data_IF_709465830722
#
_entry.id   IF_709465830722
#
_cell.length_a   1.000
_cell.length_b   1.000
_cell.length_c   1.000
_cell.angle_alpha   90.00
_cell.angle_beta   90.00
_cell.angle_gamma   90.00
#
_symmetry.space_group_name_H-M   'P 1'
#
loop_
_entity.id
_entity.type
_entity.pdbx_description
1 polymer ?
#
# COMPACT_ATOMS: atom_id res chain seq x y z
N UNK A 1 -32.22 -8.04 32.13
CA UNK A 1 -33.36 -7.34 32.29
C UNK A 1 -32.53 -5.34 31.65
N UNK A 2 -30.96 -5.51 32.62
CA UNK A 2 -30.20 -4.11 32.08
C UNK A 2 -30.21 -3.92 30.22
N UNK A 3 -29.89 -5.07 30.02
CA UNK A 3 -29.15 -4.68 28.47
C UNK A 3 -30.56 -4.43 27.32
N UNK A 4 -31.95 -5.08 27.84
CA UNK A 4 -32.57 -4.81 27.35
C UNK A 4 -33.05 -3.28 27.25
N UNK A 5 -33.25 -2.79 28.15
CA UNK A 5 -33.79 -1.28 28.46
C UNK A 5 -32.69 -0.52 27.97
N UNK A 6 -31.51 -0.93 27.57
CA UNK A 6 -30.38 0.26 26.91
C UNK A 6 -30.62 -0.02 25.58
N UNK A 7 -30.89 -1.26 24.98
CA UNK A 7 -31.31 -1.18 23.68
C UNK A 7 -32.18 -0.94 23.24
N UNK A 8 -33.04 -0.79 24.03
CA UNK A 8 -34.75 0.14 23.84
C UNK A 8 -34.19 1.67 24.01
N UNK A 9 -33.63 2.22 24.91
CA UNK A 9 -33.70 3.38 24.69
C UNK A 9 -32.69 4.14 23.71
N UNK A 10 -31.60 3.23 23.02
CA UNK A 10 -30.93 3.21 21.66
C UNK A 10 -31.65 3.34 20.49
N UNK A 11 -32.38 2.24 20.62
CA UNK A 11 -33.44 2.33 19.49
C UNK A 11 -34.58 3.65 19.68
N UNK A 12 -34.67 4.12 20.56
CA UNK A 12 -35.91 5.51 20.54
C UNK A 12 -35.13 6.53 19.90
N UNK A 13 -33.71 6.54 20.91
CA UNK A 13 -33.07 7.63 20.47
C UNK A 13 -32.77 8.16 19.22
N UNK A 14 -32.21 7.06 18.09
CA UNK A 14 -31.82 7.10 17.08
C UNK A 14 -33.08 7.29 16.59
N UNK A 15 -33.88 6.52 16.43
CA UNK A 15 -35.27 7.18 15.92
C UNK A 15 -35.69 8.44 15.99
N UNK A 16 -36.12 9.30 17.58
CA UNK A 16 -36.69 10.54 17.69
C UNK A 16 -35.80 11.26 16.65
N UNK A 17 -34.22 11.06 16.27
CA UNK A 17 -33.16 11.85 15.67
C UNK A 17 -32.90 11.25 14.49
N UNK A 18 -33.60 10.49 13.32
CA UNK A 18 -33.17 9.80 12.53
C UNK A 18 -32.41 10.55 11.04
N UNK A 19 -32.41 11.80 10.81
CA UNK A 19 -31.85 12.50 10.20
C UNK A 19 -30.25 12.88 10.23
N UNK A 20 -30.06 13.02 11.78
CA UNK A 20 -28.69 13.38 12.05
C UNK A 20 -28.24 11.90 12.27
N UNK A 21 -28.97 10.59 12.71
CA UNK A 21 -28.08 9.95 13.04
C UNK A 21 -27.51 9.61 11.52
N UNK A 22 -28.87 9.43 10.84
CA UNK A 22 -28.36 8.70 8.84
C UNK A 22 -27.12 9.83 8.50
N UNK A 23 -26.95 11.14 8.78
CA UNK A 23 -25.90 12.32 8.68
C UNK A 23 -24.70 11.69 9.32
N UNK A 24 -24.41 11.10 10.37
CA UNK A 24 -23.59 10.42 10.66
C UNK A 24 -23.11 9.48 10.23
N UNK A 25 -23.99 8.42 10.19
CA UNK A 25 -23.87 6.95 9.42
C UNK A 25 -22.81 7.55 8.21
N UNK A 26 -23.62 8.03 7.32
CA UNK A 26 -23.11 8.85 5.87
C UNK A 26 -21.90 8.92 5.64
N UNK A 27 -21.93 9.93 6.55
CA UNK A 27 -20.28 10.39 6.89
C UNK A 27 -19.32 9.47 7.55
N UNK A 28 -19.52 8.93 7.97
CA UNK A 28 -18.52 8.07 8.50
C UNK A 28 -18.02 6.63 7.68
N UNK A 29 -18.98 6.30 6.97
CA UNK A 29 -19.17 5.39 6.37
C UNK A 29 -18.49 5.77 5.15
N UNK A 30 -18.51 7.17 4.28
CA UNK A 30 -17.79 7.64 3.31
C UNK A 30 -16.61 7.32 3.75
N UNK A 31 -16.00 8.62 4.74
CA UNK A 31 -14.60 9.18 5.72
C UNK A 31 -14.04 7.31 5.62
N UNK A 32 -15.34 6.24 6.24
CA UNK A 32 -14.28 4.74 6.25
C UNK A 32 -13.81 4.13 5.08
N UNK A 33 -14.65 4.11 3.90
CA UNK A 33 -14.79 3.71 2.69
C UNK A 33 -12.98 4.14 2.18
N UNK A 34 -13.45 5.65 1.97
CA UNK A 34 -12.26 6.65 1.69
C UNK A 34 -10.44 5.92 2.46
N UNK A 35 -10.61 5.99 3.71
CA UNK A 35 -9.85 5.28 4.47
C UNK A 35 -9.14 3.82 3.95
N UNK A 36 -10.18 2.76 3.89
CA UNK A 36 -10.21 1.13 3.56
C UNK A 36 -10.04 1.15 1.83
N UNK A 37 -9.89 2.00 1.32
CA UNK A 37 -9.50 2.69 -0.48
C UNK A 37 -8.44 2.86 -0.14
N UNK A 38 -7.80 3.75 0.59
CA UNK A 38 -6.13 4.35 1.17
C UNK A 38 -5.46 2.93 1.39
N UNK A 39 -5.98 1.73 2.30
CA UNK A 39 -5.00 0.94 2.79
C UNK A 39 -4.91 0.28 1.56
N UNK A 40 -6.29 -0.28 0.99
CA UNK A 40 -5.86 -0.90 -0.48
C UNK A 40 -4.72 -0.38 -1.22
N UNK A 41 -4.91 0.64 -1.65
CA UNK A 41 -4.03 1.30 -2.49
C UNK A 41 -2.61 0.86 -2.31
N UNK A 42 -2.15 1.15 -0.93
CA UNK A 42 -0.73 1.31 -0.24
C UNK A 42 -0.73 -0.46 -0.23
N UNK A 43 -1.78 -1.42 -0.15
CA UNK A 43 -1.44 -2.87 0.05
C UNK A 43 -1.18 -3.16 -1.33
N UNK A 44 -1.81 -2.59 -2.73
CA UNK A 44 -1.57 -3.10 -4.03
C UNK A 44 -0.02 -2.18 -4.19
N UNK A 45 0.11 -1.17 -3.96
CA UNK A 45 1.99 -0.62 -4.18
C UNK A 45 3.02 -1.42 -3.67
N UNK A 46 2.28 -1.81 -2.45
CA UNK A 46 3.88 -2.78 -1.99
C UNK A 46 3.56 -4.29 -2.40
N UNK A 47 2.59 -4.78 -2.77
CA UNK A 47 2.30 -6.06 -2.91
C UNK A 47 3.52 -5.73 -4.76
N UNK A 48 2.29 -4.80 -5.66
CA UNK A 48 3.67 -4.64 -6.72
C UNK A 48 5.06 -4.70 -6.84
N UNK A 49 5.61 -3.67 -5.42
CA UNK A 49 7.12 -3.56 -5.10
C UNK A 49 7.63 -4.79 -5.16
N UNK A 50 7.21 -5.56 -4.52
CA UNK A 50 7.21 -6.78 -4.22
C UNK A 50 7.68 -7.93 -4.72
N UNK A 51 6.89 -7.77 -6.14
CA UNK A 51 7.02 -8.94 -7.31
C UNK A 51 8.00 -8.10 -8.00
N UNK A 52 7.68 -6.83 -8.48
CA UNK A 52 9.10 -6.09 -9.32
C UNK A 52 10.47 -6.01 -8.70
N UNK A 53 10.47 -6.50 -7.26
CA UNK A 53 12.12 -6.53 -6.25
C UNK A 53 12.62 -7.61 -6.45
N UNK A 54 11.66 -8.72 -6.70
CA UNK A 54 12.65 -10.51 -6.87
C UNK A 54 12.60 -10.39 -7.83
N UNK A 55 12.21 -9.58 -8.75
CA UNK A 55 12.77 -9.49 -10.91
C UNK A 55 13.78 -8.91 -10.96
N UNK A 56 14.00 -7.37 -10.32
CA UNK A 56 15.08 -6.72 -10.55
C UNK A 56 16.34 -7.70 -10.26
N UNK A 57 17.06 -7.68 -11.10
CA UNK A 57 18.46 -7.57 -11.33
C UNK A 57 19.53 -6.62 -11.59
N UNK A 58 20.70 -6.96 -11.02
CA UNK A 58 22.17 -6.49 -11.73
C UNK A 58 22.71 -7.04 -12.60
N UNK A 59 22.74 -6.36 -13.89
CA UNK A 59 23.79 -6.60 -15.13
C UNK A 59 24.99 -6.47 -14.89
N UNK A 60 25.98 -7.39 -14.65
CA UNK A 60 27.39 -7.17 -14.45
C UNK A 60 28.16 -7.05 -16.44
N UNK A 61 27.68 -6.62 -17.35
CA UNK A 61 28.51 -6.59 -18.55
C UNK A 61 30.08 -6.81 -18.72
N UNK A 62 30.35 -8.10 -19.35
CA UNK A 62 31.62 -7.90 -19.31
C UNK A 62 32.36 -7.40 -20.56
N UNK A 63 33.41 -7.36 -20.35
CA UNK A 63 34.45 -6.56 -21.68
C UNK A 63 34.03 -8.22 -23.06
N UNK A 64 33.70 -7.16 -24.29
CA UNK A 64 33.94 -7.84 -25.04
C UNK A 64 34.95 -7.45 -26.27
N UNK A 65 35.04 -8.72 -27.78
CA UNK A 65 36.30 -7.91 -28.06
C UNK A 65 35.96 -6.79 -28.81
N UNK A 66 34.91 -6.28 -29.18
CA UNK A 66 34.44 -5.11 -30.11
C UNK A 66 34.41 -3.62 -28.96
N UNK A 67 34.80 -3.66 -28.00
CA UNK A 67 34.56 -2.79 -26.80
C UNK A 67 35.33 -2.13 -27.23
N UNK A 68 35.83 -0.57 -26.95
CA UNK A 68 36.80 0.31 -26.74
C UNK A 68 37.49 0.07 -25.46
N UNK A 69 39.00 -0.10 -25.95
CA UNK A 69 39.57 -0.09 -24.73
C UNK A 69 39.93 1.32 -23.83
N UNK A 70 38.74 1.09 -22.84
CA UNK A 70 38.95 2.50 -22.22
C UNK A 70 38.15 1.68 -21.00
N UNK A 71 38.70 2.47 -19.45
CA UNK A 71 38.06 2.00 -18.44
C UNK A 71 38.66 0.40 -17.94
N UNK A 72 37.67 -0.42 -17.38
CA UNK A 72 37.89 -1.85 -17.22
C UNK A 72 37.96 -2.61 -18.23
N UNK A 73 37.42 -1.94 -19.64
CA UNK A 73 38.51 -2.89 -21.32
C UNK A 73 39.53 -2.53 -21.42
N UNK A 74 40.38 -2.29 -20.97
CA UNK A 74 41.51 -1.59 -21.77
C UNK A 74 42.60 -2.86 -21.77
N UNK A 75 42.33 -3.92 -21.31
CA UNK A 75 43.16 -5.64 -21.71
C UNK A 75 42.38 -6.43 -22.52
N UNK A 76 41.39 -5.73 -23.13
CA UNK A 76 40.45 -6.11 -24.20
C UNK A 76 39.22 -7.35 -23.46
N UNK A 77 38.94 -8.57 -24.47
CA UNK A 77 38.09 -9.32 -23.73
C UNK A 77 38.13 -9.86 -22.63
N UNK A 78 37.32 -10.20 -21.81
CA UNK A 78 37.80 -10.70 -20.32
C UNK A 78 37.82 -11.81 -20.68
N UNK A 79 38.97 -12.47 -19.41
CA UNK A 79 39.18 -13.62 -19.46
C UNK A 79 38.90 -14.73 -18.56
N UNK A 80 38.88 -15.86 -18.69
CA UNK A 80 38.27 -16.98 -17.84
C UNK A 80 38.53 -16.98 -16.40
N UNK A 81 40.04 -15.77 -15.99
CA UNK A 81 40.49 -15.95 -14.89
C UNK A 81 39.67 -14.50 -14.33
N UNK A 82 39.68 -13.55 -15.49
CA UNK A 82 39.24 -12.39 -14.59
C UNK A 82 37.52 -12.59 -14.67
N UNK A 83 36.85 -13.47 -14.79
CA UNK A 83 35.58 -14.07 -14.91
C UNK A 83 34.89 -14.63 -13.92
N UNK A 84 36.12 -15.72 -13.10
CA UNK A 84 36.27 -16.46 -12.14
C UNK A 84 36.51 -15.40 -10.79
N UNK A 85 37.55 -14.29 -11.08
CA UNK A 85 37.84 -13.54 -10.13
C UNK A 85 36.40 -12.66 -9.81
N UNK A 86 36.07 -12.09 -10.61
CA UNK A 86 34.12 -11.25 -10.57
C UNK A 86 33.16 -11.88 -9.80
N UNK A 87 33.17 -13.52 -10.06
CA UNK A 87 32.34 -14.26 -9.59
C UNK A 87 32.72 -14.54 -8.07
N UNK A 88 33.90 -15.12 -7.91
CA UNK A 88 34.36 -15.39 -6.75
C UNK A 88 34.22 -13.78 -5.22
N UNK A 89 34.79 -12.46 -6.15
CA UNK A 89 34.13 -11.39 -5.24
C UNK A 89 32.54 -11.37 -4.84
N UNK A 90 31.68 -11.51 -6.07
CA UNK A 90 30.28 -11.08 -6.01
C UNK A 90 29.79 -12.47 -4.94
N UNK A 91 30.26 -13.83 -4.79
CA UNK A 91 29.91 -14.89 -3.93
C UNK A 91 30.16 -14.55 -2.66
N UNK A 92 31.22 -13.53 -2.16
CA UNK A 92 31.42 -12.72 -1.17
C UNK A 92 30.85 -11.96 -0.38
N UNK A 93 29.98 -11.49 -1.14
CA UNK A 93 29.13 -10.30 -0.99
C UNK A 93 27.69 -10.57 -0.29
N UNK A 94 27.69 -9.50 1.14
CA UNK A 94 26.67 -10.56 1.70
C UNK A 94 24.92 -9.80 1.45
N UNK A 95 25.09 -8.87 0.79
CA UNK A 95 24.01 -8.04 -0.21
C UNK A 95 23.55 -9.22 -1.58
N UNK A 96 24.34 -10.19 -2.01
CA UNK A 96 23.74 -10.95 -3.04
C UNK A 96 22.88 -12.14 -2.72
N UNK A 97 22.06 -12.62 -3.24
CA UNK A 97 21.19 -13.76 -3.12
C UNK A 97 21.45 -14.69 -3.90
N UNK A 98 21.85 -14.25 -5.44
CA UNK A 98 22.11 -15.41 -6.54
C UNK A 98 22.83 -14.33 -7.74
N UNK A 99 23.92 -15.69 -8.15
CA UNK A 99 24.45 -15.41 -9.44
C UNK A 99 24.26 -16.09 -10.11
N UNK A 100 23.79 -15.36 -11.75
CA UNK A 100 23.40 -16.03 -13.03
C UNK A 100 24.66 -15.63 -14.07
N UNK A 101 25.28 -16.69 -14.52
CA UNK A 101 26.33 -16.37 -15.60
C UNK A 101 25.17 -16.50 -16.77
N UNK A 102 25.65 -15.15 -17.75
CA UNK A 102 24.79 -15.33 -19.02
C UNK A 102 25.59 -15.79 -20.23
N UNK A 103 25.85 -16.55 -20.73
CA UNK A 103 27.15 -16.71 -22.08
C UNK A 103 26.55 -15.61 -22.96
N UNK A 104 27.32 -15.64 -24.11
CA UNK A 104 27.46 -14.76 -25.51
C UNK A 104 26.07 -15.44 -26.10
N UNK A 105 26.47 -16.62 -25.79
CA UNK A 105 25.13 -17.89 -27.07
C UNK A 105 23.43 -17.17 -25.87
N UNK A 106 23.83 -17.71 -24.56
CA UNK A 106 22.30 -17.69 -24.09
C UNK A 106 22.04 -15.96 -24.12
N UNK A 107 23.35 -14.83 -24.18
CA UNK A 107 22.01 -13.77 -24.63
C UNK A 107 21.92 -13.72 -25.89
N UNK A 108 22.41 -14.08 -27.04
CA UNK A 108 21.70 -14.23 -28.47
C UNK A 108 20.85 -15.17 -28.46
N UNK A 109 20.37 -15.90 -27.33
CA UNK A 109 18.65 -16.86 -27.42
C UNK A 109 17.97 -15.87 -27.15
N UNK A 110 17.88 -15.43 -25.43
CA UNK A 110 17.39 -14.64 -25.20
C UNK A 110 16.91 -13.05 -25.90
N UNK A 111 17.88 -12.79 -26.34
CA UNK A 111 18.06 -11.39 -27.54
C UNK A 111 16.69 -11.44 -28.82
N UNK A 112 16.91 -13.02 -29.60
CA UNK A 112 16.10 -13.52 -30.25
C UNK A 112 14.84 -13.66 -29.79
N UNK A 113 14.42 -14.12 -28.38
CA UNK A 113 13.23 -14.59 -27.86
C UNK A 113 12.59 -13.35 -28.07
N UNK A 114 13.12 -12.17 -27.40
CA UNK A 114 12.37 -10.98 -27.36
C UNK A 114 12.10 -10.36 -28.46
N UNK A 115 13.42 -10.65 -29.55
CA UNK A 115 13.23 -9.89 -30.43
C UNK A 115 12.53 -10.36 -32.10
N UNK A 116 11.58 -11.39 -31.56
CA UNK A 116 11.15 -12.74 -32.77
C UNK A 116 10.67 -11.66 -34.47
N UNK A 117 9.98 -10.32 -33.91
CA UNK A 117 9.18 -9.68 -35.27
C UNK A 117 9.87 -8.11 -35.32
N UNK A 118 11.58 -8.57 -34.76
CA UNK A 118 12.23 -7.12 -35.13
C UNK A 118 13.27 -7.42 -36.78
N UNK A 119 13.51 -6.95 -37.28
CA UNK A 119 15.09 -6.82 -38.40
C UNK A 119 16.12 -7.05 -37.86
N UNK A 120 16.19 -6.34 -36.34
CA UNK A 120 17.51 -6.44 -35.60
C UNK A 120 17.72 -7.98 -35.31
N UNK A 121 17.12 -9.03 -35.20
CA UNK A 121 17.03 -10.17 -34.46
C UNK A 121 17.91 -10.88 -35.69
N UNK A 122 18.08 -10.66 -37.30
CA UNK A 122 18.55 -11.51 -38.16
C UNK A 122 19.90 -10.60 -37.94
N UNK A 123 20.09 -9.68 -38.06
CA UNK A 123 21.78 -9.19 -38.21
C UNK A 123 22.56 -9.11 -37.32
N UNK A 124 22.20 -9.86 -35.74
CA UNK A 124 23.22 -9.85 -34.40
C UNK A 124 23.65 -11.29 -35.05
N UNK A 125 25.14 -11.03 -34.74
CA UNK A 125 25.95 -12.59 -33.93
C UNK A 125 26.01 -12.67 -32.45
N UNK A 126 26.19 -14.21 -32.20
CA UNK A 126 27.00 -14.25 -30.47
C UNK A 126 27.60 -13.34 -30.00
N UNK A 127 28.70 -13.12 -31.01
CA UNK A 127 30.24 -12.81 -30.83
C UNK A 127 30.09 -11.58 -30.50
N UNK A 128 29.07 -10.70 -30.84
CA UNK A 128 28.58 -9.00 -30.69
C UNK A 128 28.13 -9.00 -29.91
N UNK A 129 27.60 -9.61 -28.83
CA UNK A 129 27.11 -9.76 -27.24
C UNK A 129 27.70 -9.98 -26.58
N UNK A 130 27.68 -9.13 -25.38
CA UNK A 130 28.77 -9.24 -24.07
C UNK A 130 28.01 -10.52 -23.29
N UNK A 131 29.01 -11.14 -22.45
CA UNK A 131 28.98 -11.91 -21.71
C UNK A 131 28.07 -11.16 -20.14
N UNK A 132 27.49 -11.68 -19.51
CA UNK A 132 26.99 -10.96 -17.89
C UNK A 132 26.86 -11.86 -16.86
N UNK A 133 27.00 -11.64 -15.92
CA UNK A 133 26.60 -11.88 -14.44
C UNK A 133 25.30 -11.13 -14.30
N UNK A 134 24.48 -11.85 -14.25
CA UNK A 134 22.86 -11.07 -13.48
C UNK A 134 23.09 -11.53 -12.00
N UNK A 135 22.94 -10.32 -11.45
CA UNK A 135 23.42 -10.74 -9.69
C UNK A 135 22.06 -9.84 -9.27
N UNK A 136 21.20 -11.12 -8.16
CA UNK A 136 20.24 -10.57 -7.96
C UNK A 136 20.36 -10.48 -6.04
N UNK A 137 20.21 -9.34 -5.70
CA UNK A 137 20.24 -9.04 -4.69
C UNK A 137 19.09 -9.20 -3.29
N UNK A 138 19.44 -9.61 -2.16
CA UNK A 138 18.44 -9.52 -1.02
C UNK A 138 17.38 -8.23 -0.97
N UNK A 139 18.49 -7.23 -1.22
CA UNK A 139 17.44 -6.16 -0.78
C UNK A 139 17.92 -4.95 -2.16
N UNK A 140 17.35 -5.05 -3.60
CA UNK A 140 17.16 -4.67 -4.32
C UNK A 140 17.46 -2.77 -4.37
N UNK A 141 17.38 -2.11 -2.90
CA UNK A 141 17.67 -0.66 -2.92
C UNK A 141 19.19 -0.59 -2.72
N UNK A 142 20.21 -1.50 -2.48
CA UNK A 142 21.42 -1.88 -2.50
C UNK A 142 22.44 -1.76 -3.53
N UNK A 143 21.64 -1.61 -4.88
CA UNK A 143 22.53 -1.58 -6.30
C UNK A 143 23.31 -1.09 -5.98
N UNK A 144 23.76 0.51 -5.37
CA UNK A 144 24.62 0.94 -5.65
C UNK A 144 25.70 0.74 -4.87
N UNK A 145 25.52 -0.38 -4.00
CA UNK A 145 26.80 -1.33 -3.54
C UNK A 145 27.95 -1.85 -4.96
N UNK A 146 26.90 -2.96 -5.28
CA UNK A 146 27.59 -3.42 -6.14
C UNK A 146 27.65 -2.41 -7.63
N UNK A 147 27.10 -1.45 -8.41
CA UNK A 147 27.68 -0.63 -9.08
C UNK A 147 29.06 -0.05 -8.69
N UNK A 148 28.93 0.65 -7.56
CA UNK A 148 30.33 1.46 -7.23
C UNK A 148 31.42 0.05 -7.14
N UNK A 149 31.07 -0.89 -6.67
CA UNK A 149 32.41 -1.79 -6.53
C UNK A 149 32.82 -2.62 -7.41
N UNK A 150 31.46 -2.61 -8.87
CA UNK A 150 32.38 -3.14 -10.09
C UNK A 150 32.02 -2.48 -11.40
N UNK A 151 31.67 -0.79 -11.22
CA UNK A 151 31.68 -0.01 -12.76
C UNK A 151 33.50 -0.28 -12.88
N UNK A 152 34.38 0.23 -12.05
CA UNK A 152 35.57 0.59 -12.68
C UNK A 152 36.55 -1.04 -12.45
N UNK A 153 36.09 -1.99 -12.53
CA UNK A 153 36.80 -3.46 -12.23
C UNK A 153 37.18 -3.68 -13.19
N UNK A 154 38.65 -4.00 -13.68
CA UNK A 154 38.96 -4.48 -14.74
C UNK A 154 38.62 -5.99 -15.23
N UNK A 155 38.02 -6.17 -16.85
CA UNK A 155 37.02 -6.90 -17.20
C UNK A 155 35.34 -7.29 -17.04
N UNK A 156 34.99 -5.59 -16.47
CA UNK A 156 33.95 -5.26 -16.89
C UNK A 156 33.80 -3.90 -17.67
N UNK A 157 33.01 -4.35 -18.77
CA UNK A 157 32.49 -3.17 -19.61
C UNK A 157 31.51 -2.02 -18.39
N UNK A 158 30.05 -2.72 -18.24
CA UNK A 158 28.97 -1.59 -17.69
C UNK A 158 28.71 -2.26 -16.37
N UNK A 159 28.49 -1.88 -15.77
CA UNK A 159 26.88 -2.28 -14.83
C UNK A 159 25.50 -1.62 -14.85
N UNK A 160 24.93 -2.14 -15.55
CA UNK A 160 23.48 -1.74 -15.32
C UNK A 160 22.36 -2.37 -14.55
N UNK A 161 21.86 -1.45 -13.80
CA UNK A 161 21.21 -1.77 -13.02
C UNK A 161 19.13 -1.35 -13.56
N UNK A 162 18.31 -2.52 -13.59
CA UNK A 162 17.45 -2.48 -14.61
C UNK A 162 15.88 -1.50 -13.28
N UNK A 163 16.75 -1.26 -12.60
CA UNK A 163 15.73 -0.72 -11.46
C UNK A 163 16.16 1.35 -11.97
N UNK A 164 16.86 1.46 -11.90
CA UNK A 164 17.00 3.03 -13.21
C UNK A 164 15.90 3.00 -13.74
N UNK A 165 15.72 1.95 -14.65
CA UNK A 165 14.68 2.07 -15.91
C UNK A 165 12.79 1.86 -14.60
N UNK A 166 12.86 1.32 -14.00
CA UNK A 166 11.95 1.46 -12.95
C UNK A 166 11.80 2.35 -11.86
N UNK A 167 12.85 3.60 -12.00
CA UNK A 167 12.59 3.93 -10.88
C UNK A 167 11.25 5.35 -11.10
N UNK A 168 11.03 6.00 -12.15
CA UNK A 168 9.87 6.56 -11.92
C UNK A 168 8.39 5.83 -11.80
N UNK A 169 8.92 4.92 -12.20
CA UNK A 169 7.40 4.03 -11.40
C UNK A 169 7.32 3.51 -10.15
N UNK A 170 8.40 3.42 -9.44
CA UNK A 170 8.15 3.72 -8.09
C UNK A 170 8.10 4.71 -7.53
N UNK A 171 8.49 5.76 -7.70
CA UNK A 171 8.40 7.01 -7.78
C UNK A 171 7.07 7.31 -7.52
N UNK A 172 6.20 7.07 -8.49
CA UNK A 172 4.91 7.44 -8.56
C UNK A 172 4.31 6.36 -7.85
N UNK A 173 4.40 5.56 -7.62
CA UNK A 173 3.53 4.74 -6.60
C UNK A 173 4.14 4.96 -4.95
N UNK A 174 4.91 5.21 -4.83
CA UNK A 174 5.34 5.83 -3.36
C UNK A 174 4.33 7.70 -3.51
N UNK A 175 4.64 8.35 -4.07
CA UNK A 175 3.67 9.56 -4.01
C UNK A 175 2.30 9.04 -4.28
N UNK A 176 1.38 8.10 -5.08
CA UNK A 176 0.17 7.62 -4.89
C UNK A 176 -0.04 7.22 -3.07
N UNK A 177 0.74 6.38 -2.61
CA UNK A 177 0.68 5.95 -1.25
C UNK A 177 0.71 6.90 -0.57
N UNK A 178 1.45 8.14 -0.70
CA UNK A 178 1.23 9.00 0.22
C UNK A 178 0.35 10.49 -0.16
N UNK A 179 -0.06 10.50 -1.05
CA UNK A 179 -1.47 11.18 -1.66
C UNK A 179 -2.42 10.26 -0.65
N UNK A 180 -2.51 9.00 -0.53
CA UNK A 180 -3.58 7.85 -0.06
C UNK A 180 -3.29 8.46 1.37
N UNK A 181 -2.34 8.40 1.91
CA UNK A 181 -2.21 8.52 3.62
C UNK A 181 -2.76 9.90 4.11
N UNK A 182 -2.67 10.82 2.99
CA UNK A 182 -3.32 12.21 3.37
C UNK A 182 -4.26 12.35 3.08
N UNK A 183 -5.33 12.25 2.32
CA UNK A 183 -6.92 11.65 2.06
C UNK A 183 -7.34 11.18 2.90
N UNK A 184 -6.92 9.79 3.61
CA UNK A 184 -6.97 9.02 4.65
C UNK A 184 -6.96 9.74 6.27
N UNK A 185 -5.98 10.69 6.23
CA UNK A 185 -5.79 11.42 7.24
C UNK A 185 -7.23 12.19 7.63
N UNK A 186 -6.88 13.52 6.41
CA UNK A 186 -8.20 14.44 6.10
C UNK A 186 -9.73 13.51 6.48
N UNK A 187 -9.61 12.38 5.61
CA UNK A 187 -11.25 11.70 6.07
C UNK A 187 -11.32 11.47 7.58
N UNK A 188 -10.26 11.15 8.52
CA UNK A 188 -10.46 10.84 9.48
C UNK A 188 -10.54 12.38 10.35
N UNK A 189 -10.30 12.86 10.01
CA UNK A 189 -10.07 14.17 10.97
C UNK A 189 -11.83 15.03 10.58
N UNK A 190 -12.46 14.96 9.40
CA UNK A 190 -13.66 15.34 9.20
C UNK A 190 -14.48 14.61 9.46
N UNK A 191 -14.60 13.08 9.91
CA UNK A 191 -15.50 12.13 10.55
C UNK A 191 -15.64 12.67 11.44
N UNK A 192 -14.46 12.85 12.49
CA UNK A 192 -14.16 13.61 14.25
C UNK A 192 -14.98 14.61 13.94
N UNK A 193 -15.19 15.10 13.63
CA UNK A 193 -15.71 16.54 13.81
C UNK A 193 -17.01 17.17 13.71
N UNK A 194 -17.33 15.44 12.41
CA UNK A 194 -19.33 15.79 12.24
C UNK A 194 -19.52 15.06 13.21
N UNK A 195 -18.91 13.91 14.18
CA UNK A 195 -18.85 12.94 15.02
C UNK A 195 -19.17 14.32 16.42
N UNK A 196 -18.02 15.23 16.61
CA UNK A 196 -18.55 16.26 17.97
C UNK A 196 -19.60 16.74 17.73
N UNK A 197 -20.11 17.81 16.37
CA UNK A 197 -20.84 18.29 15.87
C UNK A 197 -22.19 17.71 16.46
N UNK A 198 -22.04 16.18 16.14
CA UNK A 198 -23.66 15.40 15.95
C UNK A 198 -23.49 15.46 17.65
N UNK A 199 -22.50 14.82 18.17
CA UNK A 199 -23.08 14.77 19.96
C UNK A 199 -22.67 16.16 20.78
N UNK A 200 -22.72 17.16 19.96
CA UNK A 200 -22.77 18.09 20.65
C UNK A 200 -24.33 18.92 20.46
N UNK A 201 -24.80 18.74 19.24
CA UNK A 201 -26.31 19.09 19.31
C UNK A 201 -27.35 18.12 19.87
N UNK A 202 -26.94 16.67 19.86
CA UNK A 202 -27.89 15.53 20.59
C UNK A 202 -27.76 15.69 22.38
N UNK A 203 -27.06 15.91 22.57
CA UNK A 203 -26.86 16.92 23.96
C UNK A 203 -27.33 18.07 24.28
N UNK A 204 -27.16 18.97 23.18
CA UNK A 204 -28.30 19.93 23.69
C UNK A 204 -29.65 20.13 23.18
N UNK A 205 -30.33 19.17 22.67
CA UNK A 205 -31.55 18.73 22.07
C UNK A 205 -32.09 17.84 23.71
N UNK A 206 -31.42 17.11 24.32
CA UNK A 206 -31.87 16.49 25.22
C UNK A 206 -31.25 17.13 26.64
N UNK A 207 -31.16 18.69 26.94
CA UNK A 207 -30.79 19.51 27.72
C UNK A 207 -31.53 19.46 29.45
N UNK A 208 -33.17 19.15 28.91
CA UNK A 208 -33.96 19.66 30.13
C UNK A 208 -33.55 17.87 31.16
N UNK A 209 -33.68 16.27 30.29
CA UNK A 209 -33.80 15.39 30.23
C UNK A 209 -32.10 14.78 31.49
N UNK A 210 -31.24 15.41 30.62
CA UNK A 210 -29.87 15.22 31.51
C UNK A 210 -29.73 16.31 33.15
N UNK A 211 -30.15 17.21 32.84
CA UNK A 211 -30.80 18.73 33.78
C UNK A 211 -31.27 18.08 34.64
N UNK A 212 -32.55 16.94 34.76
CA UNK A 212 -33.77 16.42 35.58
C UNK A 212 -32.21 15.24 36.25
N UNK A 213 -31.58 14.22 35.63
CA UNK A 213 -30.99 13.46 35.71
C UNK A 213 -30.12 13.94 37.00
N UNK A 214 -29.34 15.15 36.29
CA UNK A 214 -28.45 15.72 37.69
C UNK A 214 -28.98 15.96 38.70
N UNK A 215 -29.89 16.53 39.14
CA UNK A 215 -30.80 16.81 40.34
C UNK A 215 -31.44 16.07 41.13
N UNK A 216 -31.20 14.69 40.38
CA UNK A 216 -31.52 13.44 41.34
C UNK A 216 -30.37 12.58 41.49
N UNK A 217 -28.95 12.90 41.10
CA UNK A 217 -27.93 12.50 41.39
C UNK A 217 -27.25 11.35 40.73
N UNK A 218 -27.72 11.65 39.63
CA UNK A 218 -26.74 10.23 38.64
C UNK A 218 -25.48 11.38 38.34
N UNK A 219 -24.46 9.59 38.35
CA UNK A 219 -23.00 10.00 37.69
C UNK A 219 -23.26 10.71 36.65
N UNK A 220 -21.95 11.38 35.93
CA UNK A 220 -21.52 11.51 35.03
C UNK A 220 -21.62 10.89 33.87
N UNK A 221 -20.78 9.73 34.30
CA UNK A 221 -20.82 8.18 33.56
C UNK A 221 -22.19 7.56 32.97
N UNK A 222 -23.52 7.77 34.10
CA UNK A 222 -24.39 7.37 33.83
C UNK A 222 -25.39 8.10 32.70
N UNK A 223 -25.17 9.61 32.58
CA UNK A 223 -25.76 10.34 32.08
C UNK A 223 -24.87 10.18 30.42
N UNK A 224 -23.55 10.26 30.36
CA UNK A 224 -23.27 10.16 29.31
C UNK A 224 -22.93 8.77 28.42
N UNK A 225 -23.66 7.78 28.97
CA UNK A 225 -23.20 6.34 28.60
C UNK A 225 -24.24 6.38 27.32
N UNK A 226 -25.24 6.19 27.35
CA UNK A 226 -26.10 6.70 26.24
C UNK A 226 -26.38 7.26 25.02
N UNK A 227 -25.24 8.25 24.85
CA UNK A 227 -25.37 9.25 23.67
C UNK A 227 -23.61 8.67 23.52
N UNK A 228 -22.48 8.08 24.01
CA UNK A 228 -21.64 7.16 23.65
C UNK A 228 -21.57 6.14 23.03
N UNK A 229 -23.13 5.29 23.74
CA UNK A 229 -23.57 4.04 22.75
C UNK A 229 -23.86 4.40 21.52
N UNK A 230 -24.80 5.51 21.24
CA UNK A 230 -25.82 6.01 20.48
C UNK A 230 -24.36 6.16 19.11
N UNK A 231 -23.31 7.06 19.73
CA UNK A 231 -22.04 7.01 18.80
C UNK A 231 -21.42 5.96 18.44
N UNK A 232 -21.60 4.72 18.94
CA UNK A 232 -20.89 3.83 18.94
C UNK A 232 -21.52 2.96 17.66
N UNK A 233 -23.25 2.52 17.65
CA UNK A 233 -24.01 2.30 16.70
C UNK A 233 -23.79 3.10 15.45
N UNK A 234 -23.72 4.05 15.78
CA UNK A 234 -23.88 4.78 14.29
C UNK A 234 -22.36 4.37 13.47
N UNK A 235 -21.49 4.43 14.31
CA UNK A 235 -19.94 4.15 14.00
C UNK A 235 -19.90 2.88 13.55
N UNK A 236 -20.47 1.44 14.18
CA UNK A 236 -20.77 0.60 13.43
C UNK A 236 -21.49 -0.02 12.29
N UNK A 237 -22.72 0.69 12.46
CA UNK A 237 -23.65 1.28 11.07
C UNK A 237 -22.72 2.21 9.99
N UNK A 238 -21.71 2.69 10.28
CA UNK A 238 -20.83 3.19 8.96
C UNK A 238 -20.00 2.16 8.86
N UNK A 239 -19.09 1.70 9.48
CA UNK A 239 -18.40 0.62 9.49
C UNK A 239 -19.18 -0.79 8.65
N UNK A 240 -20.01 -0.74 8.53
CA UNK A 240 -20.87 -1.84 7.72
C UNK A 240 -20.97 -1.34 6.47
N UNK A 241 -21.34 -0.18 6.47
CA UNK A 241 -22.15 0.62 4.89
C UNK A 241 -20.81 0.49 4.31
N UNK A 242 -19.13 1.16 4.86
CA UNK A 242 -18.23 1.09 4.61
C UNK A 242 -17.35 -0.09 3.48
N UNK A 243 -18.01 -1.12 4.74
CA UNK A 243 -17.47 -2.47 4.09
C UNK A 243 -17.73 -3.40 2.91
N UNK A 244 -19.22 -2.63 2.86
CA UNK A 244 -19.99 -3.08 1.96
C UNK A 244 -19.75 -2.53 0.39
N UNK A 245 -19.45 -1.18 0.53
CA UNK A 245 -19.43 -0.14 -0.83
C UNK A 245 -17.57 -0.58 -0.90
N UNK A 246 -16.71 -1.05 -0.24
CA UNK A 246 -15.63 -1.55 -0.67
C UNK A 246 -15.53 -2.64 -1.63
N UNK A 247 -16.40 -3.69 -0.62
CA UNK A 247 -16.63 -5.00 -1.71
C UNK A 247 -17.06 -4.87 -2.85
N UNK A 248 -18.13 -3.66 -2.94
CA UNK A 248 -18.73 -3.78 -4.27
C UNK A 248 -17.38 -2.65 -5.05
N UNK A 249 -16.97 -1.76 -4.49
CA UNK A 249 -15.55 -1.27 -5.50
C UNK A 249 -15.05 -2.13 -5.84
N UNK A 250 -14.25 -3.15 -4.94
CA UNK A 250 -13.66 -4.36 -5.52
C UNK A 250 -13.93 -5.24 -6.57
N UNK A 251 -15.27 -5.53 -6.45
CA UNK A 251 -15.85 -6.50 -7.71
C UNK A 251 -16.16 -5.51 -9.10
N UNK A 252 -16.95 -4.77 -8.74
CA UNK A 252 -16.75 -3.80 -9.85
C UNK A 252 -15.73 -3.14 -10.66
N UNK A 253 -14.88 -2.51 -10.18
CA UNK A 253 -13.99 -1.86 -9.90
C UNK A 253 -12.34 -2.70 -10.93
N UNK A 254 -12.20 -3.84 -9.85
CA UNK A 254 -11.10 -4.05 -9.92
C UNK A 254 -11.41 -5.61 -10.66
N UNK A 255 -12.01 -6.34 -10.36
CA UNK A 255 -12.65 -7.28 -10.84
C UNK A 255 -13.04 -7.61 -11.81
N UNK A 256 -14.22 -6.72 -12.51
CA UNK A 256 -14.73 -6.40 -13.86
C UNK A 256 -14.22 -5.23 -14.61
N UNK A 257 -13.60 -4.42 -13.94
CA UNK A 257 -12.90 -3.12 -14.61
C UNK A 257 -11.89 -3.67 -15.51
N UNK A 258 -10.67 -3.75 -14.18
CA UNK A 258 -9.52 -3.67 -14.21
C UNK A 258 -8.73 -5.07 -15.14
N UNK A 259 -9.66 -6.36 -14.08
CA UNK A 259 -9.02 -7.40 -14.95
C UNK A 259 -9.13 -7.93 -16.24
N UNK A 260 -10.71 -7.48 -16.47
CA UNK A 260 -10.85 -7.87 -17.78
C UNK A 260 -10.22 -6.93 -19.35
N UNK A 261 -9.35 -5.25 -18.66
CA UNK A 261 -9.45 -4.39 -19.48
C UNK A 261 -7.54 -4.83 -19.66
N UNK A 262 -6.44 -5.54 -18.85
CA UNK A 262 -5.24 -5.55 -18.68
C UNK A 262 -5.06 -6.94 -18.11
N UNK A 263 -5.15 -8.00 -18.95
CA UNK A 263 -4.80 -9.37 -18.79
C UNK A 263 -3.50 -9.83 -18.09
N UNK A 264 -2.47 -9.03 -18.35
CA UNK A 264 -1.53 -9.01 -17.58
C UNK A 264 -0.68 -8.58 -16.64
N UNK A 265 -2.11 -7.61 -16.03
CA UNK A 265 -2.16 -7.17 -14.99
C UNK A 265 -2.88 -8.54 -13.38
N UNK A 266 -3.70 -8.84 -14.38
CA UNK A 266 -4.76 -9.56 -13.55
C UNK A 266 -3.63 -10.48 -12.26
N UNK A 267 -2.74 -11.16 -12.75
CA UNK A 267 -1.94 -11.92 -12.00
C UNK A 267 -1.17 -10.75 -10.61
N UNK A 268 -1.06 -9.44 -10.66
CA UNK A 268 -0.58 -8.57 -9.73
C UNK A 268 -1.64 -7.86 -8.83
N UNK A 269 -3.34 -8.22 -9.22
CA UNK A 269 -3.90 -7.40 -8.36
C UNK A 269 -4.16 -7.98 -6.38
N UNK A 270 -4.54 -7.18 -5.99
CA UNK A 270 -4.73 -7.63 -4.81
C UNK A 270 -5.71 -8.60 -4.63
N UNK A 271 -5.70 -9.78 -4.21
CA UNK A 271 -7.39 -10.76 -3.84
C UNK A 271 -7.94 -9.87 -3.48
N UNK A 272 -9.05 -10.54 -2.67
CA UNK A 272 -10.61 -10.33 -1.62
C UNK A 272 -10.33 -10.54 -0.44
N UNK A 273 -9.09 -11.41 -0.31
CA UNK A 273 -8.51 -11.60 1.24
C UNK A 273 -8.04 -9.90 1.92
N UNK A 274 -7.09 -9.36 0.78
CA UNK A 274 -6.69 -7.82 1.13
C UNK A 274 -7.96 -6.69 1.57
N UNK A 275 -9.10 -6.64 1.01
CA UNK A 275 -9.96 -6.35 1.07
C UNK A 275 -10.88 -6.93 2.77
N UNK A 276 -10.61 -7.88 3.05
CA UNK A 276 -11.34 -8.70 4.28
C UNK A 276 -10.24 -8.31 5.23
N UNK A 277 -9.29 -8.52 5.29
CA UNK A 277 -7.99 -8.18 6.08
C UNK A 277 -8.51 -6.14 6.66
N UNK A 278 -8.93 -5.51 5.86
CA UNK A 278 -9.23 -4.27 6.15
C UNK A 278 -10.48 -4.17 6.96
N UNK A 279 -11.08 -4.88 7.16
CA UNK A 279 -12.49 -4.71 7.85
C UNK A 279 -12.54 -4.89 9.86
N UNK A 280 -11.76 -5.68 9.87
CA UNK A 280 -11.25 -4.89 11.40
C UNK A 280 -10.81 -3.83 12.08
N UNK A 281 -10.02 -3.07 10.73
CA UNK A 281 -9.73 -1.50 11.00
C UNK A 281 -10.84 -0.60 11.06
N UNK A 282 -11.92 -0.83 9.83
CA UNK A 282 -13.09 -0.24 10.11
C UNK A 282 -13.86 -0.22 10.83
N UNK A 283 -14.30 -1.36 11.60
CA UNK A 283 -14.71 -1.63 12.58
C UNK A 283 -14.17 -0.73 14.17
N UNK A 284 -12.84 -1.13 14.25
CA UNK A 284 -12.19 -0.81 15.36
C UNK A 284 -12.37 0.78 15.14
N UNK A 285 -12.14 1.16 14.41
CA UNK A 285 -11.86 2.97 13.90
C UNK A 285 -13.20 3.60 14.04
N UNK A 286 -14.57 3.09 13.30
CA UNK A 286 -15.67 3.50 13.31
C UNK A 286 -16.44 3.81 14.24
N UNK A 287 -16.05 1.92 15.33
CA UNK A 287 -16.57 2.66 16.69
C UNK A 287 -15.74 3.24 17.55
N UNK A 288 -14.53 2.61 17.76
CA UNK A 288 -13.97 3.53 18.70
C UNK A 288 -13.61 5.21 18.13
N UNK A 289 -13.49 5.35 17.46
CA UNK A 289 -13.35 6.85 17.12
C UNK A 289 -14.71 7.91 17.44
N UNK A 290 -15.76 6.89 17.07
CA UNK A 290 -17.28 7.57 17.39
C UNK A 290 -17.47 7.32 18.98
N UNK A 291 -17.47 6.74 19.68
CA UNK A 291 -17.07 6.52 21.22
C UNK A 291 -16.20 7.88 22.00
N UNK A 292 -15.42 7.41 21.34
CA UNK A 292 -13.88 8.13 21.81
C UNK A 292 -14.32 10.03 21.73
N UNK A 293 -14.71 10.28 20.87
CA UNK A 293 -14.91 11.73 20.23
C UNK A 293 -16.56 12.52 20.92
N UNK A 294 -17.74 11.03 21.02
CA UNK A 294 -18.13 11.28 21.80
C UNK A 294 -18.04 11.44 22.96
N UNK A 295 -17.35 10.93 23.82
CA UNK A 295 -16.61 10.92 24.96
C UNK A 295 -16.49 12.04 25.92
N UNK A 296 -15.43 12.64 24.61
CA UNK A 296 -14.34 14.21 24.80
C UNK A 296 -15.19 15.32 24.52
N UNK A 297 -16.55 15.03 23.93
CA UNK A 297 -17.25 16.30 23.41
C UNK A 297 -18.18 16.19 24.67
N UNK A 298 -19.04 15.14 25.45
CA UNK A 298 -19.83 15.18 26.24
C UNK A 298 -18.76 16.17 27.53
N UNK A 299 -17.72 15.35 27.82
CA UNK A 299 -17.06 15.77 28.61
C UNK A 299 -17.20 17.38 29.21
N UNK A 300 -16.78 17.67 28.07
CA UNK A 300 -16.64 19.35 27.79
C UNK A 300 -18.15 20.03 27.95
N UNK A 301 -19.32 19.17 27.43
CA UNK A 301 -20.64 20.44 26.90
C UNK A 301 -21.35 19.71 28.32
N UNK A 302 -20.97 18.94 29.16
CA UNK A 302 -21.61 18.62 30.26
C UNK A 302 -20.58 19.09 31.67
N UNK A 303 -20.13 19.39 31.20
CA UNK A 303 -19.27 20.16 32.85
C UNK A 303 -19.63 21.68 32.78
N UNK A 304 -21.26 21.49 33.16
CA UNK A 304 -21.37 22.69 33.69
C UNK A 304 -21.74 23.01 35.26
#
# INVERSE_FOLDING_TARGET
MRAQFVLKEIGIGLRRNLTMTIAVVVSVALSLTLFGAGLLVSSQANSMKDYWYDRVEVSIFLCNKSDPKKDGCANGEVTNVDREAIKADLDKMPEVKTIYYESKQDAFKHFKEQNKDSALGDTLTPDQLPESFRVKLHDPTKFEIISSAFSNRAGVHDVQDQKSLLKPFFDLLRSAQYAAYGIMAFMLIVAILLIVNTARVSAFSRRRETGIMRLVGASNFYIQGPFILESAVAGLAGALVASGLLTLGYYFGIKKGLADAIELLSQQLIGFDAVVAVFPWLFILGVGMSAVASFFTLRKYLKV
#
